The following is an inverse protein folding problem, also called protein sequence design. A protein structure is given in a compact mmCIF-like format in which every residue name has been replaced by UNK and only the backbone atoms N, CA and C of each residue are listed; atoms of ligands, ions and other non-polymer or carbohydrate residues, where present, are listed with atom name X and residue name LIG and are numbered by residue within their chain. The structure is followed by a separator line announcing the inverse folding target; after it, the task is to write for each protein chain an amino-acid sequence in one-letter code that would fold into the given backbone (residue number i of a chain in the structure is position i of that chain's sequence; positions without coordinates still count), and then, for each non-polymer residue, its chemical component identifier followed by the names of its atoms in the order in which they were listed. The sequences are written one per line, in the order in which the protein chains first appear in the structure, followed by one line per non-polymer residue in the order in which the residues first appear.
data_IF_434473821848
#
_entry.id   IF_434473821848
#
_cell.length_a   1.000
_cell.length_b   1.000
_cell.length_c   1.000
_cell.angle_alpha   90.00
_cell.angle_beta   90.00
_cell.angle_gamma   90.00
#
_symmetry.space_group_name_H-M   'P 1'
#
loop_
_entity.id
_entity.type
_entity.pdbx_description
1 polymer ?
#
# COMPACT_ATOMS: atom_id res chain seq x y z
N UNK A 1 34.12 32.26 53.91
CA UNK A 1 32.73 32.39 54.85
C UNK A 1 31.41 32.54 53.57
N UNK A 2 30.75 31.08 53.53
CA UNK A 2 30.13 30.30 52.43
C UNK A 2 28.83 30.65 53.07
N UNK A 3 27.67 31.47 52.21
CA UNK A 3 25.99 31.33 52.52
C UNK A 3 25.66 29.99 52.04
N UNK A 4 24.42 29.54 52.76
CA UNK A 4 23.86 28.44 53.17
C UNK A 4 22.90 27.48 51.98
N UNK A 5 22.76 26.24 51.97
CA UNK A 5 22.19 25.37 51.62
C UNK A 5 20.63 25.89 50.75
N UNK A 6 20.56 25.35 48.99
CA UNK A 6 19.47 25.36 48.78
C UNK A 6 19.09 23.48 48.69
N UNK A 7 18.07 23.70 49.57
CA UNK A 7 17.65 22.31 49.80
C UNK A 7 16.95 21.82 48.56
N UNK A 8 16.63 20.88 47.74
CA UNK A 8 16.12 20.37 46.83
C UNK A 8 16.53 19.58 45.82
N UNK A 9 17.29 18.78 45.14
CA UNK A 9 16.92 17.63 44.62
C UNK A 9 17.48 16.50 44.83
N UNK A 10 16.96 16.33 46.38
CA UNK A 10 16.76 14.42 46.19
C UNK A 10 16.00 13.51 45.13
N UNK A 11 16.11 13.28 44.28
CA UNK A 11 15.28 11.90 43.60
C UNK A 11 16.58 11.00 43.44
N UNK A 12 16.35 9.87 44.13
CA UNK A 12 17.04 8.69 44.17
C UNK A 12 17.37 8.35 42.79
N UNK A 13 18.68 7.97 43.09
CA UNK A 13 19.61 7.16 41.89
C UNK A 13 18.80 5.42 42.34
N UNK A 14 17.97 5.36 40.93
CA UNK A 14 17.06 3.99 40.98
C UNK A 14 17.87 3.45 39.11
N UNK A 15 18.84 3.28 39.12
CA UNK A 15 19.74 2.71 38.06
C UNK A 15 19.17 1.64 37.24
N UNK A 16 17.87 2.22 36.49
CA UNK A 16 17.42 1.75 35.29
C UNK A 16 17.94 1.99 34.07
N UNK A 17 18.58 1.12 33.71
CA UNK A 17 19.71 0.60 32.54
C UNK A 17 18.80 2.41 31.56
N UNK A 18 19.40 3.45 30.54
CA UNK A 18 18.80 3.83 29.91
C UNK A 18 18.40 3.05 28.73
N UNK A 19 17.10 2.45 28.74
CA UNK A 19 16.36 2.04 27.89
C UNK A 19 16.89 3.02 26.42
N UNK A 20 17.88 2.66 25.82
CA UNK A 20 18.14 3.25 24.07
C UNK A 20 16.92 3.25 23.39
N UNK A 21 16.45 3.99 23.34
CA UNK A 21 15.10 4.47 22.27
C UNK A 21 15.74 4.33 21.08
N UNK A 22 15.11 2.99 20.73
CA UNK A 22 15.36 2.28 18.71
C UNK A 22 14.38 3.18 17.70
N UNK A 23 15.18 4.58 17.74
CA UNK A 23 14.43 5.47 16.33
C UNK A 23 13.79 4.45 15.42
N UNK A 24 14.98 4.14 14.97
CA UNK A 24 14.09 3.15 13.83
C UNK A 24 13.48 2.02 13.56
N UNK A 25 13.17 1.12 15.02
CA UNK A 25 12.42 0.46 14.70
C UNK A 25 10.87 1.06 15.07
N UNK A 26 10.93 2.16 16.13
CA UNK A 26 9.74 3.09 16.11
C UNK A 26 9.46 3.89 14.94
N UNK A 27 10.22 4.36 13.91
CA UNK A 27 9.93 4.59 12.38
C UNK A 27 9.11 3.72 11.79
N UNK A 28 9.92 2.58 11.35
CA UNK A 28 9.27 1.17 10.68
C UNK A 28 8.18 1.03 11.21
N UNK A 29 7.91 0.55 12.53
CA UNK A 29 6.16 0.41 13.05
C UNK A 29 5.25 1.68 12.88
N UNK A 30 5.72 3.08 12.92
CA UNK A 30 4.71 3.66 12.44
C UNK A 30 4.35 3.76 10.74
N UNK A 31 5.61 3.22 10.23
CA UNK A 31 5.08 3.48 8.75
C UNK A 31 4.60 2.15 8.12
N UNK A 32 4.17 0.93 8.78
CA UNK A 32 3.82 -0.25 9.02
C UNK A 32 2.20 0.39 9.38
N UNK A 33 1.89 0.88 10.89
CA UNK A 33 0.86 1.15 10.67
C UNK A 33 0.12 2.35 9.63
N UNK A 34 0.68 3.27 9.06
CA UNK A 34 0.28 4.08 8.39
C UNK A 34 -0.60 3.26 6.65
N UNK A 35 0.92 2.59 6.78
CA UNK A 35 0.59 1.60 5.13
C UNK A 35 -0.68 0.68 5.55
N UNK A 36 -0.96 -0.12 6.54
CA UNK A 36 -1.78 -0.98 7.00
C UNK A 36 -3.85 0.34 6.96
N UNK A 37 -3.40 1.34 7.61
CA UNK A 37 -4.29 2.37 7.26
C UNK A 37 -5.05 2.74 5.59
N UNK A 38 -3.53 3.05 5.16
CA UNK A 38 -3.67 3.45 3.37
C UNK A 38 -4.22 1.92 2.77
N UNK A 39 -4.37 0.73 3.00
CA UNK A 39 -4.76 -0.15 2.36
C UNK A 39 -5.73 -0.71 2.90
N UNK A 40 -6.29 -0.63 3.71
CA UNK A 40 -7.92 -0.63 4.00
C UNK A 40 -8.33 0.54 4.03
N UNK A 41 -8.43 1.76 3.51
CA UNK A 41 -9.22 2.63 3.07
C UNK A 41 -9.03 2.21 1.69
N UNK A 42 -8.21 1.84 1.04
CA UNK A 42 -8.03 1.85 -0.39
C UNK A 42 -8.71 0.22 -1.29
N UNK A 43 -9.10 -0.52 0.19
CA UNK A 43 -10.10 -1.68 -0.30
C UNK A 43 -11.07 -1.00 -0.43
N UNK A 44 -11.59 -0.78 0.59
CA UNK A 44 -12.72 0.12 1.03
C UNK A 44 -13.36 0.40 -0.08
N UNK A 45 -12.85 1.82 -0.83
CA UNK A 45 -13.08 2.46 -1.93
C UNK A 45 -13.07 1.87 -3.20
N UNK A 46 -12.53 0.90 -3.03
CA UNK A 46 -12.72 -0.39 -4.11
C UNK A 46 -13.66 -1.05 -4.32
N UNK A 47 -14.20 -1.62 -2.89
CA UNK A 47 -15.46 -1.89 -2.53
C UNK A 47 -16.22 -1.26 -3.57
N UNK A 48 -16.81 -0.19 -2.33
CA UNK A 48 -17.58 0.54 -2.82
C UNK A 48 -17.52 0.99 -4.56
N UNK A 49 -16.94 1.26 -4.90
CA UNK A 49 -16.86 1.45 -6.55
C UNK A 49 -17.04 0.13 -7.06
N UNK A 50 -16.75 -1.02 -7.14
CA UNK A 50 -17.63 -2.41 -7.95
C UNK A 50 -18.53 -2.56 -7.28
N UNK A 51 -18.98 -2.64 -6.37
CA UNK A 51 -20.56 -3.49 -5.83
C UNK A 51 -21.58 -2.48 -6.41
N UNK A 52 -20.74 -0.75 -6.21
CA UNK A 52 -22.43 -0.06 -6.29
C UNK A 52 -22.59 0.23 -7.63
N UNK A 53 -22.05 0.07 -9.01
CA UNK A 53 -21.69 0.46 -10.26
C UNK A 53 -21.70 -0.60 -11.62
N UNK A 54 -21.88 -1.90 -10.78
CA UNK A 54 -22.08 -2.07 -11.94
C UNK A 54 -21.30 -3.68 -12.96
N UNK A 55 -20.34 -2.66 -13.49
CA UNK A 55 -19.93 -2.58 -14.37
C UNK A 55 -18.11 -1.62 -14.50
N UNK A 56 -17.57 -2.21 -13.02
CA UNK A 56 -16.29 -1.58 -12.31
C UNK A 56 -15.18 -1.80 -13.54
N UNK A 57 -14.62 -1.03 -14.50
CA UNK A 57 -13.65 -0.84 -15.59
C UNK A 57 -12.59 -0.47 -14.61
N UNK A 58 -10.96 -0.91 -14.89
CA UNK A 58 -10.11 -0.22 -14.25
C UNK A 58 -9.14 -0.25 -15.24
N UNK A 59 -8.77 0.94 -16.07
CA UNK A 59 -7.80 1.11 -16.75
C UNK A 59 -6.32 1.04 -16.27
N UNK A 60 -5.57 0.32 -16.78
CA UNK A 60 -4.06 -0.28 -16.23
C UNK A 60 -3.37 0.18 -17.13
N UNK A 61 -2.15 1.01 -16.90
CA UNK A 61 -0.87 1.21 -17.71
C UNK A 61 0.43 0.59 -16.84
N UNK A 62 -0.29 -0.16 -15.92
CA UNK A 62 1.30 -1.37 -15.31
C UNK A 62 1.83 -0.25 -14.76
N UNK A 63 2.03 1.24 -14.12
CA UNK A 63 2.54 1.71 -13.20
C UNK A 63 2.40 1.23 -12.23
N UNK A 64 3.25 1.84 -11.38
CA UNK A 64 3.14 0.68 -9.72
C UNK A 64 2.11 1.25 -8.72
N UNK A 65 1.45 2.22 -9.31
CA UNK A 65 0.25 2.59 -8.58
C UNK A 65 -1.04 1.28 -9.00
N UNK A 66 -0.83 1.25 -10.16
CA UNK A 66 -1.69 -0.13 -10.84
C UNK A 66 -1.43 -1.79 -10.13
N UNK A 67 -0.16 -1.80 -9.94
CA UNK A 67 0.30 -3.44 -9.93
C UNK A 67 -0.21 -2.94 -8.47
N UNK A 68 -0.42 -2.30 -7.32
CA UNK A 68 -0.86 -2.61 -6.03
C UNK A 68 -2.41 -2.12 -6.12
N UNK A 69 -3.12 -1.38 -6.85
CA UNK A 69 -4.72 -1.32 -7.42
C UNK A 69 -5.42 -2.70 -7.72
N UNK A 70 -4.50 -3.41 -8.69
CA UNK A 70 -4.21 -4.81 -9.09
C UNK A 70 -4.29 -5.98 -8.35
N UNK A 71 -3.56 -5.95 -7.30
CA UNK A 71 -3.23 -6.39 -5.91
C UNK A 71 -4.52 -6.48 -5.07
N UNK A 72 -5.02 -5.58 -4.77
CA UNK A 72 -5.89 -5.19 -3.84
C UNK A 72 -7.12 -5.82 -4.16
N UNK A 73 -7.56 -5.88 -5.71
CA UNK A 73 -8.53 -6.34 -6.68
C UNK A 73 -8.63 -7.83 -6.64
N UNK A 74 -7.18 -8.24 -6.54
CA UNK A 74 -7.14 -9.50 -6.57
C UNK A 74 -7.50 -10.31 -5.26
N UNK A 75 -6.97 -9.67 -4.46
CA UNK A 75 -7.13 -10.04 -2.68
C UNK A 75 -8.90 -9.94 -2.31
N UNK A 76 -9.43 -9.10 -2.86
CA UNK A 76 -10.74 -9.19 -2.79
C UNK A 76 -11.73 -10.12 -3.68
N UNK A 77 -10.70 -10.88 -4.43
CA UNK A 77 -11.60 -11.45 -5.44
C UNK A 77 -12.52 -11.03 -6.88
N UNK A 78 -11.79 -10.10 -7.07
CA UNK A 78 -12.83 -8.92 -7.68
C UNK A 78 -12.37 -9.18 -9.50
N UNK A 79 -10.78 -9.46 -9.39
CA UNK A 79 -10.58 -10.00 -11.04
C UNK A 79 -10.70 -10.89 -11.06
N UNK A 80 -11.34 -12.18 -10.44
CA UNK A 80 -11.41 -13.47 -10.62
C UNK A 80 -12.53 -13.56 -10.85
N UNK A 81 -13.64 -13.29 -10.58
CA UNK A 81 -15.35 -13.15 -10.15
C UNK A 81 -15.57 -12.10 -11.85
N UNK A 82 -14.66 -11.34 -12.54
CA UNK A 82 -15.02 -10.54 -13.44
C UNK A 82 -15.86 -8.84 -13.07
N UNK A 83 -15.85 -8.87 -11.81
CA UNK A 83 -17.02 -7.83 -11.24
C UNK A 83 -16.11 -7.04 -11.59
N UNK A 84 -14.47 -6.82 -11.39
CA UNK A 84 -13.49 -5.22 -12.20
C UNK A 84 -12.69 -6.10 -13.23
N UNK A 85 -13.12 -5.28 -14.13
CA UNK A 85 -12.55 -5.31 -15.82
C UNK A 85 -10.79 -4.72 -15.46
N UNK A 86 -9.99 -5.20 -15.98
CA UNK A 86 -8.87 -4.68 -16.82
C UNK A 86 -8.65 -3.75 -17.37
N UNK A 87 -8.74 -2.86 -18.25
CA UNK A 87 -8.32 -2.37 -19.49
C UNK A 87 -7.38 -1.81 -19.88
N UNK A 88 -6.58 -2.59 -20.74
CA UNK A 88 -4.99 -2.04 -20.98
C UNK A 88 -5.46 -0.80 -22.81
N UNK A 89 -4.78 -0.18 -23.03
CA UNK A 89 -5.18 0.93 -24.19
C UNK A 89 -3.22 0.71 -25.19
N UNK A 90 -2.79 -0.28 -26.10
CA UNK A 90 -2.02 -0.74 -26.21
C UNK A 90 -1.72 0.87 -27.37
N UNK A 91 -1.15 1.58 -27.50
CA UNK A 91 -0.73 2.71 -28.07
C UNK A 91 0.15 2.37 -28.91
N UNK A 92 0.67 0.90 -29.42
CA UNK A 92 1.47 1.02 -30.62
C UNK A 92 3.19 1.33 -30.27
N UNK A 93 3.31 2.54 -29.09
CA UNK A 93 4.29 2.81 -28.31
C UNK A 93 4.76 2.28 -27.18
N UNK A 94 4.31 1.26 -26.29
CA UNK A 94 4.57 0.74 -25.47
C UNK A 94 5.68 0.30 -25.50
N UNK A 95 7.01 0.11 -24.27
CA UNK A 95 7.74 -0.81 -24.45
C UNK A 95 7.76 -1.74 -24.56
N UNK A 96 8.17 -2.99 -24.98
CA UNK A 96 7.70 -4.41 -24.91
C UNK A 96 7.67 -4.86 -23.84
N UNK A 97 8.67 -4.79 -22.93
CA UNK A 97 8.11 -5.17 -21.48
C UNK A 97 7.52 -4.70 -20.27
N UNK A 98 7.23 -3.64 -21.38
CA UNK A 98 4.99 -3.76 -21.28
C UNK A 98 4.27 -4.58 -21.41
N UNK A 99 3.96 -5.20 -22.25
CA UNK A 99 3.64 -6.22 -22.66
C UNK A 99 3.85 -7.38 -22.56
N UNK A 100 5.23 -7.74 -22.13
CA UNK A 100 5.49 -9.29 -21.19
C UNK A 100 4.91 -8.59 -20.15
N UNK A 101 5.13 -7.86 -19.02
CA UNK A 101 4.76 -7.71 -17.72
C UNK A 101 3.19 -7.90 -17.55
N UNK A 102 2.37 -7.07 -18.75
CA UNK A 102 0.65 -7.17 -18.73
C UNK A 102 0.93 -9.37 -18.40
N UNK A 103 1.12 -9.68 -19.67
CA UNK A 103 0.94 -11.38 -19.40
C UNK A 103 1.22 -11.91 -18.25
N UNK A 104 2.61 -11.56 -17.57
CA UNK A 104 2.40 -12.07 -16.20
C UNK A 104 2.22 -11.97 -15.52
N UNK A 105 1.48 -10.22 -15.31
CA UNK A 105 0.63 -10.19 -13.95
C UNK A 105 -1.02 -10.71 -14.57
N UNK A 106 -1.58 -11.32 -15.53
CA UNK A 106 -2.68 -11.47 -15.87
C UNK A 106 -2.45 -13.50 -15.58
N UNK A 107 -1.53 -13.77 -16.01
CA UNK A 107 -1.22 -14.76 -15.14
C UNK A 107 -1.13 -15.37 -13.79
N UNK A 108 -0.41 -14.18 -13.13
CA UNK A 108 0.31 -14.65 -11.60
C UNK A 108 -1.41 -14.34 -10.56
N UNK A 109 -2.50 -12.97 -10.91
CA UNK A 109 -3.59 -12.69 -10.70
C UNK A 109 -4.74 -13.37 -10.93
N UNK A 110 -4.85 -14.19 -12.23
CA UNK A 110 -5.99 -15.55 -12.73
C UNK A 110 -7.26 -14.27 -13.68
N UNK A 111 -6.61 -13.78 -14.26
CA UNK A 111 -7.38 -12.64 -15.06
C UNK A 111 -7.03 -12.39 -16.59
N UNK A 112 -7.98 -12.03 -17.34
CA UNK A 112 -7.47 -11.75 -19.00
C UNK A 112 -8.02 -10.35 -19.15
N UNK A 113 -7.04 -9.16 -19.64
CA UNK A 113 -7.24 -7.96 -19.86
C UNK A 113 -7.83 -7.65 -21.08
N UNK A 114 -8.84 -6.59 -20.94
CA UNK A 114 -9.65 -6.19 -22.66
C UNK A 114 -8.30 -4.87 -23.13
N UNK A 115 -7.74 -5.39 -23.83
CA UNK A 115 -6.48 -4.78 -24.69
C UNK A 115 -7.57 -4.20 -25.89
N UNK A 116 -7.06 -2.84 -25.99
CA UNK A 116 -7.82 -1.69 -27.11
C UNK A 116 -6.50 -0.78 -27.72
N UNK A 117 -6.59 -1.43 -28.88
CA UNK A 117 -5.21 -0.55 -29.77
C UNK A 117 -5.92 0.65 -30.32
N UNK A 118 -5.24 1.78 -29.88
CA UNK A 118 -5.77 3.35 -29.97
C UNK A 118 -4.26 4.04 -31.04
#
# INVERSE_FOLDING_TARGET
LRPPSSSSLLMADTATEPKIFDQEAYIAQSKEMRLKHLEEQAMFALKIAVENYGNAVFPNALIAGDVVITHLLHRMGYLQSGQAKVMVVDTFHLFPETMEFLREIEGHYGFEAEVFCA
#
